data_IF_099493523870
#
_entry.id   IF_099493523870
#
_cell.length_a   1.000
_cell.length_b   1.000
_cell.length_c   1.000
_cell.angle_alpha   90.00
_cell.angle_beta   90.00
_cell.angle_gamma   90.00
#
_symmetry.space_group_name_H-M   'P 1'
#
loop_
_entity.id
_entity.type
_entity.pdbx_description
1 polymer ?
#
# COMPACT_ATOMS: atom_id res chain seq x y z
N UNK A 1 -1.18 -2.87 8.02
CA UNK A 1 -1.27 -4.48 6.78
C UNK A 1 -0.07 -5.19 6.30
N UNK A 2 0.19 -5.98 6.68
CA UNK A 2 1.50 -7.23 6.54
C UNK A 2 1.32 -8.13 6.14
N UNK A 3 1.31 -7.96 4.31
CA UNK A 3 0.93 -9.19 3.49
C UNK A 3 1.50 -9.49 2.05
N UNK A 4 1.49 -10.71 2.18
CA UNK A 4 1.65 -11.44 1.03
C UNK A 4 0.87 -11.79 -0.16
N UNK A 5 1.13 -11.35 -0.98
CA UNK A 5 -0.54 -11.00 -2.06
C UNK A 5 -0.11 -12.07 -3.13
N UNK A 6 -1.00 -13.55 -3.72
CA UNK A 6 -0.81 -14.45 -4.32
C UNK A 6 -1.31 -13.75 -5.95
N UNK A 7 -0.80 -13.92 -6.89
CA UNK A 7 -1.20 -13.44 -8.09
C UNK A 7 -1.34 -14.88 -8.94
N UNK A 8 -1.06 -15.69 -8.88
CA UNK A 8 -1.43 -17.04 -9.12
C UNK A 8 -2.73 -17.89 -8.65
N UNK A 9 -3.74 -18.61 -9.44
CA UNK A 9 -4.31 -19.64 -8.54
C UNK A 9 -5.02 -20.38 -9.61
N UNK A 10 -5.14 -21.61 -9.55
CA UNK A 10 -5.81 -22.29 -10.32
C UNK A 10 -6.97 -22.51 -11.51
N UNK A 11 -7.95 -21.34 -11.04
CA UNK A 11 -9.51 -20.81 -11.16
C UNK A 11 -9.44 -19.37 -11.75
N UNK A 12 -9.00 -18.73 -11.08
CA UNK A 12 -8.43 -17.45 -11.42
C UNK A 12 -6.87 -16.78 -12.12
N UNK A 13 -7.73 -16.36 -13.57
CA UNK A 13 -6.72 -15.57 -14.02
C UNK A 13 -6.33 -13.97 -12.96
N UNK A 14 -5.19 -13.85 -13.50
CA UNK A 14 -4.21 -12.95 -12.62
C UNK A 14 -4.79 -11.40 -12.96
N UNK A 15 -5.33 -11.19 -13.98
CA UNK A 15 -5.87 -9.86 -13.95
C UNK A 15 -7.14 -9.85 -12.63
N UNK A 16 -7.82 -10.40 -12.56
CA UNK A 16 -8.51 -10.82 -10.85
C UNK A 16 -8.36 -10.89 -10.35
N UNK A 17 -6.67 -11.36 -9.98
CA UNK A 17 -6.41 -11.46 -8.22
C UNK A 17 -5.95 -10.16 -8.41
N UNK A 18 -5.11 -9.43 -9.32
CA UNK A 18 -4.55 -7.82 -9.42
C UNK A 18 -5.51 -7.04 -9.29
N UNK A 19 -6.94 -6.98 -9.61
CA UNK A 19 -7.95 -5.98 -9.14
C UNK A 19 -8.71 -6.30 -7.73
N UNK A 20 -8.78 -7.50 -7.09
CA UNK A 20 -8.81 -7.68 -5.47
C UNK A 20 -8.08 -7.26 -4.65
N UNK A 21 -6.48 -7.01 -5.73
CA UNK A 21 -5.51 -6.65 -4.44
C UNK A 21 -5.32 -5.42 -4.22
N UNK A 22 -5.88 -4.55 -5.23
CA UNK A 22 -6.66 -3.13 -5.63
C UNK A 22 -7.59 -2.39 -4.88
N UNK A 23 -8.71 -3.68 -5.18
CA UNK A 23 -9.64 -3.35 -4.05
C UNK A 23 -9.66 -3.36 -2.43
N UNK A 24 -8.72 -4.67 -2.16
CA UNK A 24 -8.40 -4.46 -0.84
C UNK A 24 -7.50 -3.68 -0.47
N UNK A 25 -6.20 -3.34 -1.03
CA UNK A 25 -5.81 -1.79 -0.72
C UNK A 25 -6.10 -0.68 -0.27
N UNK A 26 -7.02 -0.36 -1.54
CA UNK A 26 -8.05 1.09 -1.46
C UNK A 26 -8.95 0.83 -0.08
N UNK A 27 -9.89 -0.13 -0.10
CA UNK A 27 -10.61 -0.24 0.93
C UNK A 27 -9.62 -0.43 2.90
N UNK A 28 -8.42 -0.69 2.74
CA UNK A 28 -7.53 -0.88 3.86
C UNK A 28 -7.42 0.84 3.72
N UNK A 29 -6.94 1.28 3.27
CA UNK A 29 -6.41 2.71 3.17
C UNK A 29 -7.58 3.94 3.57
N UNK A 30 -8.72 3.29 2.83
CA UNK A 30 -10.39 4.28 3.26
C UNK A 30 -10.42 4.18 4.61
N UNK A 31 -10.47 2.68 4.95
CA UNK A 31 -11.20 2.69 6.45
C UNK A 31 -9.88 3.40 7.38
N UNK A 32 -8.48 3.21 7.45
CA UNK A 32 -7.41 3.73 8.08
C UNK A 32 -7.95 5.42 8.20
N UNK A 33 -8.40 5.69 7.15
CA UNK A 33 -8.39 7.39 7.23
C UNK A 33 -9.26 8.18 8.03
N UNK A 34 -10.35 6.91 8.20
CA UNK A 34 -11.58 7.42 8.56
C UNK A 34 -11.32 7.66 10.27
N UNK A 35 -10.17 6.83 10.66
CA UNK A 35 -10.29 6.36 12.58
C UNK A 35 -10.20 7.94 13.01
N UNK A 36 -10.34 8.17 13.94
CA UNK A 36 -10.24 9.75 14.68
C UNK A 36 -8.25 10.05 14.86
N UNK A 37 -8.52 10.94 14.60
CA UNK A 37 -6.74 11.84 14.41
C UNK A 37 -6.77 11.99 16.18
N UNK A 38 -5.39 11.46 16.96
CA UNK A 38 -4.80 11.87 18.10
C UNK A 38 -4.81 13.65 18.16
N UNK A 39 -4.76 13.95 19.37
CA UNK A 39 -5.11 15.57 19.53
C UNK A 39 -3.34 15.94 19.12
N UNK A 40 -3.01 17.22 18.05
CA UNK A 40 -2.54 17.47 17.26
C UNK A 40 -1.35 17.06 15.97
N UNK A 41 -2.56 15.64 15.64
CA UNK A 41 -1.89 15.48 14.54
C UNK A 41 -2.99 15.79 13.38
N UNK A 42 -2.47 16.22 11.98
CA UNK A 42 -3.58 16.69 11.23
C UNK A 42 -4.06 15.79 10.42
N UNK A 43 -3.09 14.71 9.69
CA UNK A 43 -3.90 13.41 8.56
C UNK A 43 -3.26 12.17 9.50
N UNK A 44 -4.22 11.15 8.78
CA UNK A 44 -3.06 10.10 8.62
C UNK A 44 -2.13 10.39 7.44
N UNK A 45 -0.82 9.43 7.53
CA UNK A 45 -0.11 9.06 7.05
C UNK A 45 0.34 7.93 6.69
N UNK A 46 1.03 7.16 5.96
CA UNK A 46 1.53 5.72 5.77
C UNK A 46 2.61 5.22 5.58
N UNK A 47 3.45 4.46 6.11
CA UNK A 47 4.71 4.07 6.11
C UNK A 47 4.28 2.56 4.88
N UNK A 48 4.99 2.68 3.68
CA UNK A 48 4.84 1.19 2.98
C UNK A 48 6.04 0.76 2.75
N UNK A 49 5.93 -0.45 1.99
CA UNK A 49 7.14 -1.30 2.26
C UNK A 49 6.93 -2.08 0.57
N UNK A 50 7.40 -2.66 -0.05
CA UNK A 50 7.00 -3.32 -1.48
C UNK A 50 7.99 -4.11 -2.15
N UNK A 51 8.26 -5.51 -2.36
CA UNK A 51 8.67 -6.21 -3.47
C UNK A 51 8.39 -7.52 -2.90
N UNK A 52 9.04 -8.42 -3.95
CA UNK A 52 8.85 -9.82 -4.20
C UNK A 52 8.48 -10.60 -2.86
N UNK A 53 9.08 -10.48 -2.03
CA UNK A 53 9.47 -11.07 -0.92
C UNK A 53 9.20 -9.99 0.51
N UNK A 54 9.36 -10.38 1.42
CA UNK A 54 9.33 -9.67 2.65
C UNK A 54 10.76 -9.13 3.08
N UNK A 55 11.59 -9.96 2.99
CA UNK A 55 12.95 -9.97 3.61
C UNK A 55 13.64 -8.79 2.09
N UNK A 56 13.15 -8.81 0.66
CA UNK A 56 13.43 -7.73 -0.41
C UNK A 56 12.61 -6.61 -0.78
N UNK A 57 11.91 -5.99 0.48
CA UNK A 57 10.52 -5.30 0.11
C UNK A 57 11.26 -3.93 0.61
N UNK A 58 11.26 -2.67 -0.43
CA UNK A 58 12.05 -1.69 -0.11
C UNK A 58 10.57 -0.51 0.35
N UNK A 59 11.30 0.61 0.70
CA UNK A 59 10.09 1.09 1.26
C UNK A 59 9.56 2.53 -0.04
N UNK A 60 8.48 2.62 -0.41
CA UNK A 60 7.90 3.37 -0.75
C UNK A 60 7.06 4.02 -0.47
N UNK A 61 6.37 5.07 -1.47
CA UNK A 61 5.65 6.39 -1.33
C UNK A 61 4.09 5.65 -1.48
N UNK A 62 3.15 5.54 -0.18
CA UNK A 62 1.52 5.63 -0.55
C UNK A 62 0.86 5.92 -1.83
N UNK A 63 1.70 6.72 -2.69
CA UNK A 63 1.12 7.02 -3.89
C UNK A 63 1.67 6.65 -5.26
N UNK A 64 2.91 5.49 -4.54
CA UNK A 64 3.73 4.68 -5.44
C UNK A 64 2.83 2.91 -5.12
N UNK A 65 1.56 2.80 -4.73
CA UNK A 65 1.35 1.63 -4.64
C UNK A 65 0.81 0.91 -5.49
N UNK A 66 -0.04 1.81 -6.14
CA UNK A 66 -0.43 0.89 -7.54
C UNK A 66 0.68 1.66 -9.09
N UNK A 67 1.45 1.76 -9.02
CA UNK A 67 2.62 1.36 -9.96
C UNK A 67 3.16 0.16 -9.65
N UNK A 68 3.71 -0.09 -8.32
CA UNK A 68 4.42 -0.95 -8.21
C UNK A 68 3.44 -2.23 -8.11
N UNK A 69 2.18 -2.12 -7.96
CA UNK A 69 1.43 -3.35 -7.99
C UNK A 69 1.07 -3.49 -10.03
N UNK A 70 1.05 -2.40 -10.39
CA UNK A 70 0.76 -2.79 -12.17
C UNK A 70 2.18 -2.90 -12.55
N UNK A 71 3.57 -3.16 -12.07
CA UNK A 71 4.64 -3.58 -12.42
C UNK A 71 5.19 -4.99 -12.04
N UNK A 72 4.22 -5.50 -10.62
CA UNK A 72 4.51 -6.80 -10.84
C UNK A 72 3.64 -8.00 -11.09
N UNK A 73 2.19 -7.08 -12.15
CA UNK A 73 1.58 -7.87 -12.91
C UNK A 73 2.45 -8.15 -14.24
N UNK A 74 2.77 -6.96 -14.82
CA UNK A 74 4.15 -6.41 -16.08
C UNK A 74 5.18 -7.52 -15.63
N UNK A 75 5.72 -7.97 -14.70
CA UNK A 75 6.71 -8.43 -14.62
C UNK A 75 6.28 -10.52 -14.52
N UNK A 76 4.88 -10.55 -14.38
CA UNK A 76 4.50 -12.00 -14.25
C UNK A 76 4.95 -12.33 -12.77
N UNK A 77 4.55 -11.46 -11.54
CA UNK A 77 5.42 -12.15 -10.51
C UNK A 77 4.81 -13.41 -9.77
N UNK A 78 4.47 -14.09 -9.22
CA UNK A 78 3.85 -15.05 -8.68
C UNK A 78 2.94 -14.90 -7.53
N UNK A 79 4.06 -13.63 -6.49
CA UNK A 79 3.36 -13.14 -5.47
C UNK A 79 4.41 -11.64 -5.36
N UNK A 80 3.80 -11.04 -4.20
CA UNK A 80 4.14 -10.07 -4.05
C UNK A 80 4.27 -9.25 -2.33
N UNK A 81 4.74 -9.12 -2.03
CA UNK A 81 4.79 -8.38 -0.38
C UNK A 81 4.62 -6.91 -0.19
N UNK A 82 3.41 -6.40 0.06
CA UNK A 82 3.19 -5.25 0.88
C UNK A 82 3.05 -4.77 1.70
N UNK A 83 3.06 -3.78 2.49
CA UNK A 83 3.42 -3.53 3.92
C UNK A 83 2.82 -2.22 4.00
N UNK A 84 1.93 -1.71 4.71
CA UNK A 84 1.02 -0.48 5.10
C UNK A 84 1.08 -0.51 6.42
N UNK A 85 1.77 0.83 6.99
CA UNK A 85 1.48 1.13 8.47
C UNK A 85 1.07 2.56 8.53
N UNK A 86 0.20 2.41 9.14
CA UNK A 86 -0.62 4.16 9.64
C UNK A 86 0.04 4.45 10.40
N UNK A 87 0.46 6.42 10.33
CA UNK A 87 1.46 7.19 11.61
C UNK A 87 0.78 8.26 11.31
N UNK A 88 1.08 9.08 12.67
CA UNK A 88 0.48 10.61 12.47
C UNK A 88 1.80 11.63 11.07
N UNK A 89 0.54 11.98 10.46
CA UNK A 89 1.05 12.98 9.69
C UNK A 89 0.92 14.44 10.39
N UNK A 90 1.72 15.17 9.83
CA UNK A 90 1.71 17.21 10.29
C UNK A 90 1.95 17.65 9.03
N UNK A 91 0.67 18.76 8.78
CA UNK A 91 1.18 19.77 7.84
C UNK A 91 2.15 20.46 8.02
N UNK A 92 3.06 20.52 7.15
CA UNK A 92 4.12 21.72 6.56
C UNK A 92 3.84 22.87 7.04
N UNK A 93 4.08 23.52 7.97
CA UNK A 93 3.49 24.91 8.40
C UNK A 93 5.33 25.84 7.55
N UNK A 94 4.87 26.57 6.13
CA UNK A 94 5.83 27.08 5.63
C UNK A 94 5.91 29.01 6.65
N UNK A 95 6.95 29.01 6.99
CA UNK A 95 7.25 30.43 8.17
C UNK A 95 7.50 30.81 7.23
N UNK A 96 7.08 31.68 6.72
CA UNK A 96 7.60 33.29 5.78
C UNK A 96 8.36 34.27 6.68
N UNK A 97 9.56 34.22 6.68
CA UNK A 97 10.53 34.90 7.68
C UNK A 97 10.37 36.28 6.84
#
# INVERSE_FOLDING_TARGET
>A
MKKTFQLTHQKIKPARLIEAVRRDVKKYLKREKRKSLPNGVDYWDFDCKFGPTEIKAEIILVSEISKCISEAEAENLESFYLEILAKPGYKKILKKL
#
